data_IF_267548268398
#
_entry.id   IF_267548268398
#
_cell.length_a   1.000
_cell.length_b   1.000
_cell.length_c   1.000
_cell.angle_alpha   90.00
_cell.angle_beta   90.00
_cell.angle_gamma   90.00
#
_symmetry.space_group_name_H-M   'P 1'
#
loop_
_entity.id
_entity.type
_entity.pdbx_description
1 polymer ?
#
# COMPACT_ATOMS: atom_id res chain seq x y z
N UNK A 1 29.46 32.03 30.07
CA UNK A 1 28.70 32.39 30.94
C UNK A 1 27.32 32.19 29.88
N UNK A 2 26.64 31.06 30.24
CA UNK A 2 25.49 30.93 29.69
C UNK A 2 24.59 30.70 28.63
N UNK A 3 24.79 29.31 28.07
CA UNK A 3 23.53 28.49 27.30
C UNK A 3 22.19 28.77 27.31
N UNK A 4 21.67 29.30 26.98
CA UNK A 4 20.00 29.55 27.09
C UNK A 4 19.52 28.62 26.27
N UNK A 5 19.47 27.07 26.85
CA UNK A 5 18.49 26.00 26.75
C UNK A 5 17.25 26.42 26.73
N UNK A 6 16.15 26.72 25.52
CA UNK A 6 14.76 27.09 25.51
C UNK A 6 14.59 25.44 25.23
N UNK A 7 13.65 24.65 26.04
CA UNK A 7 13.26 23.59 25.99
C UNK A 7 12.02 23.94 26.34
N UNK A 8 10.84 23.44 24.69
CA UNK A 8 9.47 23.89 24.12
C UNK A 8 8.94 22.77 24.70
N UNK A 9 8.34 22.62 25.45
CA UNK A 9 7.46 21.72 26.66
C UNK A 9 5.67 21.90 25.41
N UNK A 10 5.58 21.04 24.31
CA UNK A 10 4.69 20.75 23.73
C UNK A 10 3.69 20.03 24.53
N UNK A 11 2.61 20.42 25.15
CA UNK A 11 1.66 20.03 25.18
C UNK A 11 0.57 19.55 24.17
N UNK A 12 0.22 18.61 24.20
CA UNK A 12 -0.78 17.90 23.00
C UNK A 12 -2.10 17.70 23.19
N UNK A 13 -2.64 18.62 23.79
CA UNK A 13 -4.03 18.12 24.35
C UNK A 13 -5.10 17.96 23.27
N UNK A 14 -5.39 17.06 23.19
CA UNK A 14 -6.61 16.35 22.14
C UNK A 14 -7.92 16.60 22.83
N UNK A 15 -8.27 17.65 21.81
CA UNK A 15 -9.80 17.79 22.35
C UNK A 15 -10.59 17.04 21.33
N UNK A 16 -11.11 15.99 21.88
CA UNK A 16 -12.35 15.14 20.61
C UNK A 16 -13.17 16.33 20.93
N UNK A 17 -13.54 16.70 19.44
CA UNK A 17 -15.17 16.44 18.97
C UNK A 17 -15.73 16.15 18.29
N UNK A 18 -16.27 15.09 19.46
CA UNK A 18 -16.82 13.83 19.01
C UNK A 18 -18.81 14.08 17.93
N UNK A 19 -18.42 13.77 16.70
CA UNK A 19 -19.75 14.36 16.03
C UNK A 19 -20.74 12.96 15.53
N UNK A 20 -21.46 13.16 16.29
CA UNK A 20 -22.61 12.18 17.22
C UNK A 20 -23.19 12.06 15.69
N UNK A 21 -23.19 10.96 14.85
CA UNK A 21 -24.28 10.51 13.74
C UNK A 21 -25.45 9.58 14.67
N UNK A 22 -26.62 10.36 14.71
CA UNK A 22 -27.72 9.78 15.27
C UNK A 22 -28.54 9.26 14.16
N UNK A 23 -28.79 8.29 14.66
CA UNK A 23 -29.68 7.12 14.19
C UNK A 23 -30.94 7.50 13.65
N UNK A 24 -31.87 7.22 11.96
CA UNK A 24 -33.40 7.36 11.62
C UNK A 24 -33.07 6.23 10.98
N UNK A 25 -33.83 4.51 11.59
CA UNK A 25 -34.44 3.97 11.30
C UNK A 25 -35.77 4.67 11.16
N UNK A 26 -36.11 3.98 9.46
CA UNK A 26 -37.52 3.90 9.23
C UNK A 26 -37.59 2.16 8.42
N UNK A 27 -38.73 1.68 9.28
CA UNK A 27 -39.13 0.67 9.05
C UNK A 27 -39.86 0.17 7.54
N UNK A 28 -39.15 -0.87 7.16
CA UNK A 28 -40.17 -2.08 6.09
C UNK A 28 -40.44 -3.03 7.10
N UNK A 29 -41.40 -3.30 7.11
CA UNK A 29 -41.65 -4.80 7.89
C UNK A 29 -42.50 -5.52 6.84
N UNK A 30 -42.48 -6.97 6.68
CA UNK A 30 -42.62 -8.01 6.22
C UNK A 30 -43.36 -7.97 4.37
N UNK A 31 -42.73 -9.65 3.96
CA UNK A 31 -43.93 -10.48 4.68
C UNK A 31 -43.05 -12.35 3.80
N UNK A 32 -43.28 -13.19 4.64
CA UNK A 32 -42.92 -14.39 4.12
C UNK A 32 -44.40 -14.93 4.57
N UNK A 33 -44.64 -15.74 2.90
CA UNK A 33 -45.74 -16.67 2.80
C UNK A 33 -45.16 -17.91 2.60
N UNK A 34 -45.60 -19.19 3.78
CA UNK A 34 -45.23 -20.56 3.88
C UNK A 34 -46.46 -20.35 3.20
N UNK A 35 -46.62 -21.48 2.02
CA UNK A 35 -47.77 -22.08 1.28
C UNK A 35 -47.54 -23.78 1.42
N UNK A 36 -48.50 -23.72 2.46
CA UNK A 36 -48.24 -25.74 2.28
C UNK A 36 -49.52 -26.07 1.62
N UNK A 37 -49.56 -27.69 1.79
CA UNK A 37 -50.44 -28.41 1.00
C UNK A 37 -49.90 -29.44 -0.35
N UNK A 38 -49.45 -30.73 -0.62
CA UNK A 38 -50.87 -32.00 0.32
C UNK A 38 -49.87 -33.01 -0.25
N UNK A 39 -50.06 -33.49 0.82
CA UNK A 39 -50.18 -35.38 0.69
C UNK A 39 -50.68 -36.35 -0.06
N UNK A 40 -50.45 -37.38 -0.74
CA UNK A 40 -50.99 -38.14 -1.12
C UNK A 40 -50.14 -39.80 -0.13
N UNK A 41 -50.93 -40.77 0.24
CA UNK A 41 -50.54 -41.94 0.94
C UNK A 41 -51.38 -43.19 0.04
N UNK A 42 -50.95 -44.30 -0.07
CA UNK A 42 -51.41 -45.64 -0.76
C UNK A 42 -50.37 -46.04 -1.66
N UNK A 43 -49.65 -47.55 -1.29
CA UNK A 43 -49.87 -48.44 0.04
C UNK A 43 -48.96 -49.74 -0.34
N UNK A 44 -48.66 -50.88 1.07
CA UNK A 44 -49.04 -51.98 0.86
C UNK A 44 -47.04 -52.05 0.87
N UNK A 45 -46.88 -52.64 2.02
CA UNK A 45 -45.65 -53.98 2.05
C UNK A 45 -46.14 -55.47 1.76
N UNK A 46 -45.30 -56.34 2.07
CA UNK A 46 -44.19 -56.94 3.25
C UNK A 46 -43.10 -58.06 2.79
N UNK A 47 -42.14 -57.72 3.46
CA UNK A 47 -41.19 -59.15 3.59
C UNK A 47 -40.02 -59.60 3.15
N UNK A 48 -38.85 -59.73 3.13
CA UNK A 48 -38.22 -60.67 4.07
C UNK A 48 -36.91 -60.83 4.32
N UNK A 49 -36.78 -61.10 5.81
CA UNK A 49 -35.64 -61.52 6.67
C UNK A 49 -34.03 -61.56 6.25
N UNK A 50 -33.36 -61.10 7.59
CA UNK A 50 -32.09 -61.61 7.99
C UNK A 50 -30.78 -60.68 7.56
N UNK A 51 -29.89 -60.88 8.95
CA UNK A 51 -28.65 -60.65 9.38
C UNK A 51 -27.78 -61.33 8.78
N UNK A 52 -26.51 -61.12 9.13
CA UNK A 52 -25.78 -60.00 9.51
C UNK A 52 -24.29 -59.45 9.26
N UNK A 53 -24.17 -58.48 9.39
CA UNK A 53 -22.52 -58.06 9.41
C UNK A 53 -21.41 -58.40 8.58
N UNK A 54 -20.59 -57.48 7.97
CA UNK A 54 -19.08 -57.06 7.56
C UNK A 54 -18.34 -55.60 7.84
N UNK A 55 -17.58 -56.03 8.85
CA UNK A 55 -16.36 -54.54 8.91
C UNK A 55 -15.80 -54.44 7.38
N UNK A 56 -15.95 -53.14 6.88
CA UNK A 56 -14.42 -53.37 6.61
C UNK A 56 -13.90 -51.22 6.25
N UNK A 57 -13.06 -51.27 7.18
CA UNK A 57 -12.23 -49.77 6.51
C UNK A 57 -12.22 -48.54 6.54
N UNK A 58 -12.24 -47.72 7.35
CA UNK A 58 -12.11 -46.67 7.47
C UNK A 58 -11.19 -46.09 6.25
N UNK A 59 -11.71 -45.07 5.34
CA UNK A 59 -11.63 -44.11 4.63
C UNK A 59 -11.20 -42.84 5.07
N UNK A 60 -10.14 -42.15 5.63
CA UNK A 60 -10.49 -40.87 5.84
C UNK A 60 -10.49 -39.91 4.49
N UNK A 61 -11.54 -39.71 4.45
CA UNK A 61 -12.08 -38.00 3.71
C UNK A 61 -12.13 -37.15 4.95
N UNK A 62 -10.84 -36.50 5.25
CA UNK A 62 -10.48 -35.74 5.23
C UNK A 62 -9.19 -34.49 4.74
N UNK A 63 -9.35 -35.05 3.68
CA UNK A 63 -9.09 -33.65 2.68
C UNK A 63 -10.03 -33.73 1.13
N UNK A 64 -9.90 -32.19 1.73
CA UNK A 64 -10.73 -31.08 0.56
C UNK A 64 -11.39 -29.99 1.04
N UNK A 65 -11.68 -29.68 2.61
CA UNK A 65 -12.30 -28.45 2.75
C UNK A 65 -11.18 -26.82 3.78
N UNK A 66 -10.59 -27.83 3.88
CA UNK A 66 -9.00 -27.12 4.63
C UNK A 66 -7.80 -26.57 3.60
N UNK A 67 -7.91 -27.26 2.08
CA UNK A 67 -6.36 -27.19 1.27
C UNK A 67 -7.37 -26.09 0.22
N UNK A 68 -8.52 -25.90 0.15
CA UNK A 68 -9.46 -24.86 -0.97
C UNK A 68 -9.15 -23.34 -0.39
N UNK A 69 -9.10 -22.95 0.52
CA UNK A 69 -9.12 -21.29 1.11
C UNK A 69 -7.30 -21.00 0.88
N UNK A 70 -6.76 -22.20 1.75
CA UNK A 70 -5.35 -21.53 1.44
C UNK A 70 -4.58 -22.08 0.08
N UNK A 71 -5.21 -22.45 -1.02
CA UNK A 71 -4.69 -22.80 -2.41
C UNK A 71 -5.35 -21.06 -2.99
N UNK A 72 -6.27 -20.43 -2.88
CA UNK A 72 -6.64 -19.54 -2.76
C UNK A 72 -5.94 -18.22 -2.67
N UNK A 73 -5.64 -18.31 -1.25
CA UNK A 73 -4.72 -17.81 -0.57
C UNK A 73 -3.04 -17.30 -1.63
N UNK A 74 -2.93 -18.46 -1.54
CA UNK A 74 -1.10 -18.62 -2.29
C UNK A 74 -1.33 -18.00 -3.55
N UNK A 75 -2.36 -18.14 -4.36
CA UNK A 75 -2.29 -17.82 -5.71
C UNK A 75 -2.72 -16.08 -5.64
N UNK A 76 -3.58 -16.04 -4.76
CA UNK A 76 -3.61 -14.23 -4.94
C UNK A 76 -2.47 -13.77 -4.39
N UNK A 77 -1.55 -14.22 -3.39
CA UNK A 77 -0.10 -13.94 -2.81
C UNK A 77 0.88 -13.54 -4.01
N UNK A 78 0.85 -14.76 -4.70
CA UNK A 78 2.06 -15.18 -5.54
C UNK A 78 1.46 -13.96 -6.82
N UNK A 79 0.15 -13.79 -7.42
CA UNK A 79 0.10 -12.59 -8.47
C UNK A 79 0.02 -11.31 -7.88
N UNK A 80 -0.41 -11.05 -6.59
CA UNK A 80 0.44 -9.51 -6.04
C UNK A 80 1.94 -9.26 -5.97
N UNK A 81 2.35 -10.79 -5.79
CA UNK A 81 4.01 -10.58 -6.14
C UNK A 81 4.35 -9.92 -7.49
N UNK A 82 3.58 -11.24 -7.92
CA UNK A 82 4.31 -10.72 -9.52
C UNK A 82 4.04 -9.58 -10.65
N UNK A 83 2.40 -9.29 -10.29
CA UNK A 83 1.74 -7.27 -9.92
C UNK A 83 3.26 -6.20 -9.80
N UNK A 84 3.96 -6.68 -8.66
CA UNK A 84 4.65 -5.86 -8.06
C UNK A 84 6.03 -5.78 -8.62
N UNK A 85 6.44 -6.80 -8.87
CA UNK A 85 7.71 -7.18 -9.39
C UNK A 85 7.38 -6.41 -10.62
N UNK A 86 6.90 -7.01 -11.77
CA UNK A 86 6.71 -6.15 -12.98
C UNK A 86 6.32 -5.14 -13.31
N UNK A 87 5.99 -4.47 -11.77
CA UNK A 87 5.62 -2.61 -11.71
C UNK A 87 6.81 -2.44 -11.30
N UNK A 88 7.75 -2.99 -10.84
CA UNK A 88 9.44 -2.40 -10.18
C UNK A 88 9.57 -2.45 -11.84
N UNK A 89 9.85 -3.46 -12.79
CA UNK A 89 10.42 -3.10 -13.75
C UNK A 89 9.99 -2.71 -15.00
N UNK A 90 8.89 -2.23 -14.98
CA UNK A 90 8.41 -0.69 -15.69
C UNK A 90 8.89 0.34 -15.21
N UNK A 91 9.41 0.71 -13.92
CA UNK A 91 9.88 1.68 -14.00
C UNK A 91 11.85 1.67 -14.33
N UNK A 92 12.30 0.27 -13.84
CA UNK A 92 13.51 -0.16 -14.53
C UNK A 92 13.91 0.64 -15.94
N UNK A 93 12.90 0.39 -17.22
CA UNK A 93 12.45 0.58 -18.68
C UNK A 93 12.43 2.09 -18.24
N UNK A 94 11.47 2.38 -17.21
CA UNK A 94 11.33 4.30 -17.91
C UNK A 94 12.32 5.22 -17.22
N UNK A 95 13.53 4.52 -16.39
CA UNK A 95 14.76 5.01 -15.97
C UNK A 95 15.82 4.81 -17.03
N UNK A 96 15.56 3.44 -17.98
CA UNK A 96 16.52 3.83 -19.41
C UNK A 96 16.14 4.38 -20.38
N UNK A 97 14.74 4.80 -20.42
CA UNK A 97 14.70 5.83 -21.28
C UNK A 97 14.47 7.21 -21.00
N UNK A 98 15.44 7.50 -19.53
CA UNK A 98 14.85 8.73 -19.32
C UNK A 98 15.23 9.81 -19.73
N UNK A 99 15.02 11.01 -20.19
CA UNK A 99 15.66 12.19 -20.69
C UNK A 99 16.67 12.80 -20.02
N UNK A 100 17.78 13.08 -21.22
CA UNK A 100 18.79 13.79 -20.41
C UNK A 100 18.57 14.74 -19.08
N UNK A 101 16.97 15.42 -19.24
CA UNK A 101 16.80 16.67 -18.28
C UNK A 101 16.10 16.27 -17.28
N UNK A 102 15.96 14.46 -17.06
CA UNK A 102 15.39 14.14 -16.14
C UNK A 102 13.54 14.51 -15.92
N UNK A 103 12.94 14.33 -17.01
CA UNK A 103 11.37 15.26 -17.37
C UNK A 103 11.26 16.17 -16.89
N UNK A 104 12.37 17.02 -16.87
CA UNK A 104 12.51 18.30 -16.08
C UNK A 104 12.14 18.65 -15.05
N UNK A 105 12.92 17.76 -13.83
CA UNK A 105 12.60 17.46 -12.00
C UNK A 105 13.85 18.26 -11.96
N UNK A 106 13.94 19.36 -11.65
CA UNK A 106 14.86 20.16 -11.57
C UNK A 106 15.15 20.30 -9.69
N UNK A 107 13.95 19.88 -9.24
CA UNK A 107 14.62 19.76 -7.85
C UNK A 107 15.35 18.42 -7.68
N UNK A 108 15.63 17.60 -8.84
CA UNK A 108 16.71 16.40 -8.45
C UNK A 108 18.24 17.57 -7.99
N UNK A 109 18.47 18.02 -8.47
CA UNK A 109 19.66 19.24 -8.32
C UNK A 109 20.22 19.89 -7.28
N UNK A 110 19.40 19.87 -6.12
CA UNK A 110 19.14 20.77 -5.02
C UNK A 110 19.02 19.49 -4.08
N UNK A 111 19.07 18.00 -4.20
CA UNK A 111 18.92 16.58 -3.63
C UNK A 111 20.32 16.28 -4.10
N UNK A 112 21.37 16.10 -2.42
CA UNK A 112 22.81 15.33 -2.48
C UNK A 112 22.78 14.25 -1.72
N UNK A 113 23.83 14.10 -1.44
CA UNK A 113 24.07 12.40 -0.17
C UNK A 113 25.14 13.04 0.84
N UNK A 114 24.52 13.14 2.05
CA UNK A 114 25.67 13.79 3.49
C UNK A 114 26.50 12.49 3.23
N UNK A 115 27.06 11.51 2.82
CA UNK A 115 28.24 10.57 3.26
C UNK A 115 28.69 10.89 1.94
N UNK A 116 28.72 11.73 0.54
CA UNK A 116 29.32 11.85 -0.36
C UNK A 116 29.22 13.77 -1.14
N UNK A 117 29.71 14.69 -0.46
CA UNK A 117 29.71 15.97 -0.63
C UNK A 117 29.84 16.66 -1.89
N UNK A 118 28.96 16.16 -2.67
CA UNK A 118 29.13 16.95 -4.02
C UNK A 118 28.30 15.97 -5.21
N UNK A 119 28.03 14.87 -4.92
CA UNK A 119 27.23 14.04 -5.75
C UNK A 119 25.40 14.62 -5.34
N UNK A 120 25.26 14.74 -6.63
CA UNK A 120 23.56 14.85 -6.64
C UNK A 120 22.77 13.94 -7.19
N UNK A 121 21.18 13.80 -6.75
CA UNK A 121 20.38 12.98 -7.46
C UNK A 121 20.40 12.81 -8.68
N UNK A 122 21.00 13.80 -9.84
CA UNK A 122 20.74 13.77 -11.31
C UNK A 122 22.20 12.83 -11.80
N UNK A 123 22.78 12.86 -10.56
CA UNK A 123 24.33 11.85 -11.27
C UNK A 123 23.67 10.22 -11.64
N UNK A 124 24.89 9.68 -12.57
CA UNK A 124 24.78 9.26 -12.99
C UNK A 124 25.40 7.60 -11.99
N UNK A 125 25.29 7.72 -10.73
CA UNK A 125 25.21 6.51 -9.83
C UNK A 125 24.24 5.58 -9.80
N UNK A 126 24.48 4.55 -9.21
CA UNK A 126 23.59 3.80 -9.29
C UNK A 126 22.44 3.93 -7.82
N UNK A 127 23.37 4.18 -7.03
CA UNK A 127 21.97 4.90 -5.82
C UNK A 127 21.07 6.28 -6.56
N UNK A 128 21.84 7.28 -7.14
CA UNK A 128 21.36 8.17 -7.82
C UNK A 128 19.78 8.01 -8.77
N UNK A 129 20.45 6.67 -9.78
CA UNK A 129 19.35 6.24 -10.72
C UNK A 129 18.36 5.31 -9.91
N UNK A 130 18.14 4.73 -9.02
CA UNK A 130 17.23 4.02 -7.80
C UNK A 130 16.50 4.79 -7.56
N UNK A 131 17.35 6.09 -6.78
CA UNK A 131 16.31 7.17 -6.03
C UNK A 131 15.41 7.67 -6.89
N UNK A 132 16.26 8.26 -8.38
CA UNK A 132 14.87 8.83 -9.33
C UNK A 132 14.13 7.72 -10.51
N UNK A 133 14.40 6.49 -10.23
CA UNK A 133 13.73 5.43 -10.48
C UNK A 133 12.37 5.26 -9.36
N UNK A 134 12.57 5.34 -8.16
CA UNK A 134 11.85 5.55 -7.37
C UNK A 134 10.74 6.38 -7.24
N UNK A 135 11.65 7.67 -7.34
CA UNK A 135 10.45 8.81 -7.52
C UNK A 135 9.57 8.47 -8.64
N UNK A 136 10.39 8.45 -9.66
CA UNK A 136 9.02 7.87 -10.89
C UNK A 136 7.95 6.90 -10.49
N UNK A 137 8.09 5.93 -9.81
CA UNK A 137 7.39 4.70 -9.68
C UNK A 137 5.95 5.80 -8.62
N UNK A 138 6.18 6.49 -7.86
CA UNK A 138 5.39 7.39 -6.67
C UNK A 138 4.63 8.13 -7.47
N UNK A 139 5.63 8.98 -8.67
CA UNK A 139 5.14 10.05 -9.64
C UNK A 139 4.32 9.70 -10.87
N UNK A 140 3.66 8.13 -10.85
CA UNK A 140 3.19 7.85 -12.10
C UNK A 140 1.95 8.22 -11.91
N UNK A 141 1.49 8.86 -11.25
CA UNK A 141 -0.46 9.33 -11.57
C UNK A 141 -0.21 10.65 -12.27
N UNK A 142 1.04 11.18 -12.35
CA UNK A 142 1.18 12.79 -12.67
C UNK A 142 1.86 12.27 -14.39
N UNK A 143 1.22 12.59 -15.36
CA UNK A 143 1.64 12.59 -16.63
C UNK A 143 3.39 13.38 -16.69
N UNK A 144 4.44 12.94 -17.60
CA UNK A 144 5.91 12.98 -17.81
C UNK A 144 5.90 14.39 -18.02
N UNK A 145 4.70 15.21 -19.16
CA UNK A 145 4.95 16.66 -19.34
C UNK A 145 4.49 17.68 -18.17
N UNK A 146 3.92 16.74 -16.76
CA UNK A 146 3.68 17.90 -15.55
C UNK A 146 4.48 17.63 -14.91
N UNK A 147 5.73 16.62 -14.97
CA UNK A 147 6.90 16.16 -13.69
C UNK A 147 7.85 17.26 -13.51
N UNK A 148 8.31 18.44 -14.24
CA UNK A 148 8.63 19.65 -14.24
C UNK A 148 7.52 20.59 -13.55
N UNK A 149 6.47 21.00 -13.69
CA UNK A 149 5.67 22.00 -13.23
C UNK A 149 5.19 21.31 -11.89
N UNK A 150 5.34 20.36 -11.20
CA UNK A 150 5.30 19.59 -10.17
C UNK A 150 6.66 19.58 -9.70
N UNK A 151 7.46 19.48 -10.06
CA UNK A 151 9.06 19.74 -9.69
C UNK A 151 9.04 21.30 -8.86
N UNK A 152 8.51 22.03 -9.66
CA UNK A 152 8.46 23.62 -9.80
C UNK A 152 7.46 24.40 -8.20
N UNK A 153 6.84 23.71 -7.92
CA UNK A 153 5.42 23.75 -7.13
C UNK A 153 6.64 23.20 -5.72
N UNK A 154 6.83 22.10 -5.53
CA UNK A 154 7.41 21.48 -4.46
C UNK A 154 8.82 22.33 -4.34
N UNK A 155 9.77 22.98 -5.02
CA UNK A 155 10.81 23.87 -4.93
C UNK A 155 10.15 25.16 -4.22
N UNK A 156 9.45 25.74 -4.87
CA UNK A 156 8.27 27.06 -4.15
C UNK A 156 8.15 27.14 -3.02
N UNK A 157 7.63 25.65 -2.63
CA UNK A 157 7.22 25.40 -1.36
C UNK A 157 8.30 25.45 -0.39
N UNK A 158 9.35 25.72 -0.77
CA UNK A 158 9.92 25.02 0.10
C UNK A 158 10.70 23.39 0.85
N UNK A 159 9.70 22.55 0.17
CA UNK A 159 9.43 21.32 1.02
C UNK A 159 10.16 20.53 -0.28
N UNK A 160 11.58 20.41 -0.79
CA UNK A 160 12.08 19.63 -1.77
C UNK A 160 12.42 18.71 -1.12
N UNK A 161 13.12 18.63 0.33
CA UNK A 161 14.18 17.75 0.94
C UNK A 161 12.27 16.85 1.60
N UNK A 162 11.70 17.24 1.92
CA UNK A 162 10.49 16.90 2.80
C UNK A 162 9.59 15.67 2.02
N UNK A 163 9.37 16.39 0.76
CA UNK A 163 8.64 15.40 -0.10
C UNK A 163 9.23 14.15 -0.60
N UNK A 164 10.58 14.78 -1.26
CA UNK A 164 11.04 13.82 -2.41
C UNK A 164 11.90 12.85 -1.50
N UNK A 165 12.22 13.12 -0.56
CA UNK A 165 12.72 12.15 0.34
C UNK A 165 11.95 11.12 0.73
N UNK A 166 11.03 11.75 1.42
CA UNK A 166 9.82 10.66 1.96
C UNK A 166 9.16 9.52 0.93
N UNK A 167 9.00 10.66 -0.64
CA UNK A 167 8.18 9.26 -1.36
C UNK A 167 9.33 8.15 -1.95
N UNK A 168 10.58 8.56 -2.00
CA UNK A 168 11.87 8.24 -2.30
C UNK A 168 11.21 6.74 -1.46
N UNK A 169 11.51 6.98 0.26
CA UNK A 169 11.90 6.25 1.26
C UNK A 169 10.97 5.29 0.97
N UNK A 170 9.40 5.59 0.83
CA UNK A 170 8.40 4.74 0.93
C UNK A 170 8.61 3.70 -0.81
N UNK A 171 8.66 4.34 -1.38
CA UNK A 171 9.02 3.58 -2.81
C UNK A 171 10.02 2.47 -2.45
N UNK A 172 11.24 2.47 -1.94
CA UNK A 172 12.56 1.99 -1.65
C UNK A 172 12.25 0.87 -0.47
N UNK A 173 11.40 1.20 0.42
CA UNK A 173 10.85 0.22 1.06
C UNK A 173 9.88 -1.42 0.43
N UNK A 174 8.98 -0.65 -0.28
CA UNK A 174 8.46 -1.69 -1.34
C UNK A 174 9.55 -2.31 -2.80
N UNK A 175 10.15 -1.31 -3.27
CA UNK A 175 10.57 -2.01 -4.67
C UNK A 175 11.94 -2.79 -4.35
N UNK A 176 12.96 -2.10 -3.40
CA UNK A 176 14.22 -2.22 -3.41
C UNK A 176 14.27 -2.96 -2.21
N UNK A 177 13.52 -2.95 -1.09
CA UNK A 177 13.31 -4.04 0.01
C UNK A 177 12.53 -5.54 -0.31
N UNK A 178 11.28 -5.20 0.18
CA UNK A 178 10.46 -6.23 -0.10
C UNK A 178 9.87 -6.89 -0.88
N UNK A 179 9.56 -6.51 -2.26
CA UNK A 179 9.61 -6.98 -3.36
C UNK A 179 10.96 -7.99 -3.62
N UNK A 180 11.95 -7.81 -3.59
CA UNK A 180 13.34 -8.30 -3.64
C UNK A 180 13.26 -9.24 -2.61
N UNK A 181 13.00 -9.18 -1.65
CA UNK A 181 12.84 -10.19 -0.49
C UNK A 181 11.78 -11.52 -0.66
N UNK A 182 10.45 -10.80 -1.25
CA UNK A 182 9.21 -11.57 -1.38
C UNK A 182 9.26 -12.56 -2.74
N UNK A 183 9.98 -11.77 -3.68
CA UNK A 183 9.93 -12.51 -5.11
C UNK A 183 10.43 -13.53 -5.48
N UNK A 184 11.54 -13.87 -4.85
CA UNK A 184 12.50 -15.31 -4.85
C UNK A 184 11.75 -16.16 -4.22
N UNK A 185 11.13 -15.91 -3.27
CA UNK A 185 10.54 -16.75 -1.71
C UNK A 185 8.71 -17.56 -2.46
N UNK A 186 8.45 -16.92 -3.32
CA UNK A 186 7.06 -16.74 -3.89
C UNK A 186 6.75 -18.30 -3.94
N UNK A 187 7.79 -19.00 -4.57
CA UNK A 187 7.51 -20.57 -4.65
C UNK A 187 7.14 -21.80 -3.50
N UNK A 188 7.79 -20.82 -2.10
CA UNK A 188 8.03 -21.86 -0.78
C UNK A 188 6.95 -21.24 -0.22
N UNK A 189 5.64 -20.02 -0.44
CA UNK A 189 4.82 -19.90 0.49
C UNK A 189 4.29 -20.98 1.15
N UNK A 190 3.80 -22.25 0.24
CA UNK A 190 3.02 -22.91 0.52
C UNK A 190 3.08 -24.07 2.44
N UNK A 191 5.07 -23.31 2.74
CA UNK A 191 5.32 -23.64 3.59
C UNK A 191 4.90 -22.71 5.10
N UNK A 192 4.42 -21.93 4.65
CA UNK A 192 3.83 -21.02 5.69
C UNK A 192 2.78 -21.57 6.14
N UNK A 193 2.42 -20.85 7.68
CA UNK A 193 0.70 -21.57 8.20
C UNK A 193 -0.20 -20.59 7.82
N UNK A 194 -1.79 -20.93 7.39
CA UNK A 194 -2.56 -20.06 6.78
C UNK A 194 -2.35 -19.06 7.67
N UNK A 195 -2.81 -18.46 8.95
CA UNK A 195 -2.40 -17.56 9.73
C UNK A 195 -1.65 -16.18 9.44
N UNK A 196 -0.15 -17.04 8.82
CA UNK A 196 1.16 -16.05 8.68
C UNK A 196 0.59 -15.73 7.30
N UNK A 197 -0.11 -16.71 6.25
CA UNK A 197 0.00 -15.79 4.45
C UNK A 197 -1.10 -14.60 4.59
N UNK A 198 -2.16 -15.21 5.62
CA UNK A 198 -3.09 -13.72 5.42
C UNK A 198 -2.24 -12.96 6.09
N UNK A 199 -1.90 -13.21 7.31
CA UNK A 199 -1.39 -11.75 7.42
C UNK A 199 0.06 -11.14 6.48
N UNK A 200 0.41 -11.99 6.30
CA UNK A 200 1.42 -11.53 4.74
C UNK A 200 0.73 -10.93 3.64
N UNK A 201 -0.67 -11.39 3.21
CA UNK A 201 -1.08 -10.43 2.35
C UNK A 201 -1.46 -9.02 2.47
N UNK A 202 -2.44 -9.30 3.71
CA UNK A 202 -3.04 -8.30 4.66
C UNK A 202 -1.95 -6.87 4.23
N UNK A 203 -0.55 -7.52 5.12
CA UNK A 203 0.36 -6.31 4.73
C UNK A 203 1.03 -6.05 3.81
N UNK A 204 1.32 -6.86 2.64
CA UNK A 204 1.54 -6.13 1.62
C UNK A 204 0.25 -5.64 0.69
N UNK A 205 -0.82 -5.95 0.88
CA UNK A 205 -1.73 -4.83 0.18
C UNK A 205 -1.72 -4.11 0.96
N UNK A 206 -1.51 -3.53 2.07
CA UNK A 206 -1.14 -2.75 3.06
C UNK A 206 0.04 -1.73 2.20
N UNK A 207 1.06 -1.87 1.87
CA UNK A 207 1.83 -1.28 1.36
C UNK A 207 1.34 -0.85 0.08
N UNK A 208 1.41 -1.64 -0.49
CA UNK A 208 0.88 -0.98 -1.91
C UNK A 208 -0.11 -0.58 -2.26
N UNK A 209 -1.27 -0.39 -1.01
CA UNK A 209 -2.50 0.81 -0.94
C UNK A 209 -1.57 2.07 -0.55
N UNK A 210 -0.87 2.16 0.07
CA UNK A 210 0.30 3.50 0.07
C UNK A 210 0.94 3.79 -0.66
N UNK A 211 1.72 3.35 -1.08
CA UNK A 211 1.89 3.64 -3.01
C UNK A 211 0.66 4.43 -3.45
N UNK A 212 -0.50 4.15 -3.74
CA UNK A 212 -1.11 4.26 -4.37
C UNK A 212 -2.04 5.88 -3.64
N UNK A 213 -1.93 5.61 -2.38
CA UNK A 213 -2.36 6.67 -1.74
C UNK A 213 -1.88 8.13 -1.63
N UNK A 214 -0.13 7.79 -1.67
CA UNK A 214 0.78 8.50 -1.88
C UNK A 214 0.72 9.40 -2.86
N UNK A 215 0.60 8.79 -4.21
CA UNK A 215 0.69 9.30 -5.42
C UNK A 215 -0.42 9.44 -5.92
N UNK A 216 -1.73 9.87 -5.01
CA UNK A 216 -3.27 10.64 -5.30
C UNK A 216 -2.81 11.89 -4.57
N UNK A 217 -2.14 11.56 -3.47
CA UNK A 217 -1.61 13.23 -2.85
C UNK A 217 -0.47 14.23 -3.22
N UNK A 218 0.16 13.46 -3.59
CA UNK A 218 1.57 14.07 -4.69
C UNK A 218 0.98 15.07 -5.81
N UNK A 219 -0.31 14.07 -6.97
CA UNK A 219 -1.19 14.72 -8.06
C UNK A 219 -2.06 15.68 -6.95
N UNK A 220 -2.76 15.31 -6.16
CA UNK A 220 -3.51 16.35 -5.94
C UNK A 220 -3.38 17.87 -5.62
N UNK A 221 -1.67 17.77 -5.19
CA UNK A 221 -1.02 18.93 -4.92
C UNK A 221 -0.51 20.01 -6.14
N UNK A 222 -0.55 19.05 -7.05
CA UNK A 222 -0.48 19.63 -8.75
C UNK A 222 -1.76 20.36 -8.91
N UNK A 223 -2.91 19.26 -8.90
CA UNK A 223 -4.12 20.12 -9.23
C UNK A 223 -4.39 21.11 -8.22
N UNK A 224 -4.26 21.06 -7.37
CA UNK A 224 -4.73 22.58 -5.69
C UNK A 224 -4.08 23.53 -6.80
N UNK A 225 -2.91 23.47 -6.63
CA UNK A 225 -2.00 24.28 -7.41
C UNK A 225 -1.95 24.93 -8.45
N UNK A 226 -2.89 23.84 -9.84
CA UNK A 226 -3.36 24.57 -10.95
C UNK A 226 -4.43 25.34 -10.53
N UNK A 227 -5.20 24.59 -9.99
CA UNK A 227 -6.70 25.27 -9.58
C UNK A 227 -6.85 26.84 -8.41
N UNK A 228 -5.65 27.03 -8.62
CA UNK A 228 -5.51 27.95 -7.19
C UNK A 228 -6.09 27.52 -6.19
N UNK A 229 -6.31 26.21 -6.02
CA UNK A 229 -7.24 25.98 -4.41
C UNK A 229 -6.96 26.45 -3.14
N UNK A 230 -7.38 26.99 -2.59
CA UNK A 230 -7.26 28.06 -0.94
C UNK A 230 -5.79 28.53 -1.31
N UNK A 231 -5.80 29.61 -2.55
CA UNK A 231 -5.17 30.67 -3.47
C UNK A 231 -3.81 30.30 -2.71
N UNK A 232 -3.15 29.13 -2.96
CA UNK A 232 -1.93 28.25 -3.10
C UNK A 232 -0.98 28.55 -4.16
N UNK A 233 -1.30 29.27 -5.24
CA UNK A 233 -1.17 29.33 -6.35
C UNK A 233 -0.38 31.19 -6.08
N UNK A 234 -1.38 31.75 -5.81
CA UNK A 234 -0.83 33.91 -5.45
C UNK A 234 -0.11 33.54 -3.82
N UNK A 235 -0.41 33.23 -2.81
CA UNK A 235 0.64 33.29 -1.86
C UNK A 235 1.15 31.84 -1.41
N UNK A 236 2.71 32.83 -1.54
CA UNK A 236 3.87 31.28 -0.97
C UNK A 236 3.46 30.85 0.23
N UNK A 237 2.89 31.49 1.11
CA UNK A 237 3.15 31.03 2.66
C UNK A 237 1.93 30.02 2.64
N UNK A 238 0.52 30.26 1.77
CA UNK A 238 -0.28 29.30 1.61
C UNK A 238 0.30 27.92 1.06
N UNK A 239 1.13 28.10 0.03
CA UNK A 239 1.41 26.55 -0.66
C UNK A 239 2.43 26.26 0.76
N UNK A 240 3.33 26.88 1.07
CA UNK A 240 4.35 26.37 2.44
C UNK A 240 3.66 25.72 3.07
N UNK A 241 2.46 26.58 4.06
CA UNK A 241 1.62 25.82 5.01
C UNK A 241 0.81 24.35 4.54
N UNK A 242 0.57 24.50 3.27
CA UNK A 242 -0.42 23.35 2.62
C UNK A 242 0.73 22.63 2.02
N UNK A 243 1.65 22.22 1.58
CA UNK A 243 2.75 21.41 1.29
C UNK A 243 3.39 20.69 2.91
N UNK A 244 3.52 21.51 3.76
CA UNK A 244 3.93 21.29 5.33
C UNK A 244 3.00 20.46 5.49
N UNK A 245 1.59 20.59 5.28
CA UNK A 245 0.76 19.12 5.93
C UNK A 245 0.43 18.17 4.74
N UNK A 246 0.91 18.08 3.56
CA UNK A 246 1.40 17.02 2.90
C UNK A 246 1.97 16.33 2.80
N UNK A 247 3.64 16.86 3.37
CA UNK A 247 5.02 16.21 3.84
C UNK A 247 4.40 15.53 5.36
N UNK A 248 3.65 15.76 5.75
CA UNK A 248 3.16 15.44 7.34
C UNK A 248 2.59 14.06 6.75
N UNK A 249 1.30 14.23 6.75
CA UNK A 249 0.81 13.20 6.04
C UNK A 249 1.20 11.67 5.62
N UNK A 250 2.17 12.07 4.31
CA UNK A 250 3.49 11.36 3.82
C UNK A 250 4.25 10.78 4.45
N UNK A 251 4.68 11.13 5.14
CA UNK A 251 5.61 10.91 6.61
C UNK A 251 4.77 10.17 7.14
N UNK A 252 3.63 10.45 7.87
CA UNK A 252 2.70 9.18 8.86
C UNK A 252 2.92 7.59 8.10
N UNK A 253 2.51 7.85 6.32
CA UNK A 253 2.51 6.53 5.27
C UNK A 253 4.29 5.91 5.05
N UNK A 254 4.75 7.01 5.28
CA UNK A 254 6.44 6.24 5.43
C UNK A 254 6.55 5.46 6.85
N UNK A 255 6.11 5.59 8.07
CA UNK A 255 6.13 5.07 9.36
C UNK A 255 5.44 3.73 9.05
N UNK A 256 4.03 4.25 8.42
CA UNK A 256 3.36 2.76 8.66
C UNK A 256 3.61 1.84 7.32
N UNK A 257 4.82 2.11 6.25
CA UNK A 257 5.30 0.86 5.67
C UNK A 257 6.53 1.04 5.75
N UNK A 258 7.54 1.52 6.99
CA UNK A 258 8.19 0.66 7.49
C UNK A 258 8.13 -0.30 8.38
N UNK A 259 6.84 -0.08 9.16
CA UNK A 259 6.46 -0.77 10.91
C UNK A 259 5.88 -2.35 9.50
N UNK A 260 4.94 -2.25 8.18
CA UNK A 260 4.40 -3.32 7.28
C UNK A 260 5.68 -3.95 6.70
N UNK A 261 6.49 -3.47 6.20
CA UNK A 261 8.37 -4.11 5.94
C UNK A 261 8.74 -4.90 7.43
N UNK A 262 8.50 -4.34 8.50
CA UNK A 262 9.08 -5.51 9.07
C UNK A 262 8.29 -6.64 9.82
N UNK A 263 6.99 -6.69 9.35
CA UNK A 263 5.93 -7.41 9.86
C UNK A 263 5.90 -8.70 8.57
N UNK A 264 5.84 -7.89 7.36
CA UNK A 264 6.51 -8.66 5.96
C UNK A 264 7.97 -9.70 6.85
N UNK A 265 8.71 -9.19 7.02
CA UNK A 265 10.07 -9.78 7.05
C UNK A 265 9.93 -11.09 8.23
N UNK A 266 9.49 -11.06 9.35
CA UNK A 266 9.16 -11.47 10.38
C UNK A 266 8.69 -12.72 9.74
N UNK A 267 7.77 -12.62 8.99
CA UNK A 267 7.13 -13.90 8.00
C UNK A 267 7.76 -14.95 7.29
N UNK A 268 8.32 -13.89 6.22
CA UNK A 268 8.98 -14.44 5.09
C UNK A 268 10.60 -15.01 5.76
N UNK A 269 11.39 -14.64 6.64
CA UNK A 269 12.79 -15.26 6.94
C UNK A 269 12.18 -16.63 7.78
N UNK A 270 11.26 -17.66 7.59
CA UNK A 270 11.15 -18.53 8.05
C UNK A 270 10.66 -19.89 6.96
N UNK A 271 10.88 -18.76 5.73
CA UNK A 271 10.93 -19.63 4.70
C UNK A 271 11.83 -19.67 3.20
#
# INVERSE_FOLDING_TARGET
>A
MKHKIIAGLFVFLFLACNTDFNTKQKDMKYQSSKKRLKSKKKGLTPKTKANPIQEESSTNQKEDHDTAPKNTLLNDLRNLIDKAHANNEKYEKKLKEEPKDQYGIEAFKNLGWSSSPGEKVTADTERAKRYRKNTYSILNTIDDNQLKKFSEIVMLSGQIQGIFNTIEAIEYTLSSLIVPSLYPKKGNLEKLEISNLEKLKDSFEKVLSIKTTVSKMVHQLLLDYQNDTNQIKTDENKLKSHADKLFNQISEKKKEAEKLKDDIFLIINNI
#
